data_IF_238200028149
#
_entry.id   IF_238200028149
#
_cell.length_a   1.000
_cell.length_b   1.000
_cell.length_c   1.000
_cell.angle_alpha   90.00
_cell.angle_beta   90.00
_cell.angle_gamma   90.00
#
_symmetry.space_group_name_H-M   'P 1'
#
loop_
_entity.id
_entity.type
_entity.pdbx_description
1 polymer ?
#
# COMPACT_ATOMS: atom_id res chain seq x y z
N UNK A 1 18.57 -1.75 7.80
CA UNK A 1 18.58 -2.41 6.76
C UNK A 1 17.33 -2.29 6.00
N UNK A 2 16.45 -3.27 6.34
CA UNK A 2 15.31 -3.84 5.93
C UNK A 2 14.51 -2.58 5.60
N UNK A 3 14.57 -1.49 6.05
CA UNK A 3 13.78 0.16 6.17
C UNK A 3 14.28 0.81 4.56
N UNK A 4 15.63 1.17 5.08
CA UNK A 4 16.41 1.88 4.12
C UNK A 4 16.22 1.46 2.54
N UNK A 5 16.17 -0.12 2.87
CA UNK A 5 16.22 -0.65 1.39
C UNK A 5 14.64 -0.62 0.27
N UNK A 6 14.04 -0.70 1.51
CA UNK A 6 12.44 -0.73 0.99
C UNK A 6 12.04 0.72 0.61
N UNK A 7 12.63 1.92 1.45
CA UNK A 7 12.40 3.09 0.70
C UNK A 7 13.12 3.60 -0.43
N UNK A 8 14.23 2.61 -0.83
CA UNK A 8 15.20 2.68 -1.86
C UNK A 8 14.15 2.20 -2.99
N UNK A 9 13.91 0.99 -2.60
CA UNK A 9 13.08 0.42 -3.54
C UNK A 9 12.08 0.98 -4.43
N UNK A 10 10.87 1.90 -3.38
CA UNK A 10 9.81 2.38 -3.69
C UNK A 10 10.88 3.95 -4.46
N UNK A 11 11.84 4.16 -4.42
CA UNK A 11 12.37 5.31 -5.20
C UNK A 11 12.51 4.66 -6.49
N UNK A 12 12.91 3.33 -6.92
CA UNK A 12 13.44 3.03 -8.17
C UNK A 12 12.28 2.73 -8.75
N UNK A 13 11.51 2.10 -8.17
CA UNK A 13 9.86 2.19 -8.81
C UNK A 13 9.25 2.64 -9.59
N UNK A 14 9.31 4.65 -9.37
CA UNK A 14 9.06 5.72 -9.16
C UNK A 14 8.65 6.51 -10.56
N UNK A 15 10.25 5.52 -10.87
CA UNK A 15 11.12 6.11 -12.04
C UNK A 15 10.29 5.29 -13.58
N UNK A 16 9.86 4.22 -12.92
CA UNK A 16 9.45 3.22 -14.06
C UNK A 16 8.17 3.35 -15.00
N UNK A 17 8.53 3.58 -15.93
CA UNK A 17 6.95 3.32 -16.90
C UNK A 17 5.78 2.63 -16.73
N UNK A 18 5.94 1.59 -16.11
CA UNK A 18 4.85 0.83 -15.52
C UNK A 18 4.56 2.13 -14.17
N UNK A 19 4.74 2.59 -13.51
CA UNK A 19 4.17 3.20 -12.45
C UNK A 19 3.44 4.33 -12.91
N UNK A 20 3.60 4.81 -14.12
CA UNK A 20 2.43 5.86 -14.73
C UNK A 20 1.74 4.82 -15.37
N UNK A 21 1.90 4.04 -15.79
CA UNK A 21 0.39 3.34 -16.11
C UNK A 21 -0.30 2.90 -14.92
N UNK A 22 -0.12 2.50 -14.06
CA UNK A 22 -0.72 2.01 -12.79
C UNK A 22 -0.89 3.48 -12.29
N UNK A 23 -0.95 4.37 -12.50
CA UNK A 23 -1.31 5.83 -11.72
C UNK A 23 -2.44 5.76 -12.73
N UNK A 24 -2.09 6.11 -14.25
CA UNK A 24 -3.12 6.08 -15.32
C UNK A 24 -4.46 5.22 -14.74
N UNK A 25 -4.14 4.37 -14.65
CA UNK A 25 -5.46 2.95 -14.20
C UNK A 25 -6.26 3.27 -13.31
N UNK A 26 -5.58 3.38 -11.80
CA UNK A 26 -5.82 3.89 -10.55
C UNK A 26 -6.90 5.09 -10.97
N UNK A 27 -6.47 6.24 -11.19
CA UNK A 27 -7.54 6.99 -11.55
C UNK A 27 -8.08 7.77 -12.62
N UNK A 28 -8.34 6.06 -13.42
CA UNK A 28 -9.66 5.90 -14.15
C UNK A 28 -10.62 5.65 -13.99
N UNK A 29 -10.50 5.17 -12.28
CA UNK A 29 -11.79 4.56 -12.21
C UNK A 29 -13.15 5.21 -11.72
N UNK A 30 -13.96 5.34 -12.41
CA UNK A 30 -14.79 6.23 -11.73
C UNK A 30 -15.86 6.07 -10.54
N UNK A 31 -15.97 7.01 -10.27
CA UNK A 31 -16.20 6.96 -8.89
C UNK A 31 -16.15 8.04 -7.37
N UNK A 32 -16.09 7.98 -6.38
CA UNK A 32 -15.98 8.16 -5.06
C UNK A 32 -14.26 8.04 -5.11
N UNK A 33 -13.71 9.18 -4.88
CA UNK A 33 -12.05 9.51 -4.22
C UNK A 33 -11.43 8.11 -3.76
N UNK A 34 -12.71 8.18 -2.88
CA UNK A 34 -12.18 6.91 -1.80
C UNK A 34 -11.67 5.70 -2.64
N UNK A 35 -12.64 5.32 -3.90
CA UNK A 35 -11.75 4.19 -4.43
C UNK A 35 -10.47 4.24 -5.17
N UNK A 36 -9.85 5.39 -5.52
CA UNK A 36 -8.78 5.41 -6.68
C UNK A 36 -7.45 5.68 -4.87
N UNK A 37 -8.15 6.25 -3.86
CA UNK A 37 -7.22 6.21 -2.98
C UNK A 37 -6.66 4.73 -1.70
N UNK A 38 -8.14 4.00 -1.82
CA UNK A 38 -8.12 2.33 -0.86
C UNK A 38 -7.08 1.48 -2.29
N UNK A 39 -7.45 1.25 -3.77
CA UNK A 39 -7.13 0.35 -4.24
C UNK A 39 -5.41 0.79 -4.69
N UNK A 40 -5.14 2.51 -4.67
CA UNK A 40 -4.05 2.80 -5.51
C UNK A 40 -2.66 2.72 -4.27
N UNK A 41 -3.52 3.02 -3.19
CA UNK A 41 -2.61 2.52 -1.93
C UNK A 41 -1.92 1.32 -1.23
N UNK A 42 -3.54 0.15 -1.62
CA UNK A 42 -3.11 -1.38 -1.28
C UNK A 42 -2.14 -1.19 -2.06
N UNK A 43 -2.24 -1.21 -3.63
CA UNK A 43 -1.68 -1.96 -4.48
C UNK A 43 0.11 -1.61 -4.51
N UNK A 44 0.43 0.02 -4.39
CA UNK A 44 1.58 0.34 -3.98
C UNK A 44 2.48 -0.15 -3.23
N UNK A 45 1.38 -0.31 -1.52
CA UNK A 45 1.91 -0.48 -0.47
C UNK A 45 2.46 -2.43 -0.57
N UNK A 46 1.60 -3.37 -1.67
CA UNK A 46 1.69 -4.66 -1.99
C UNK A 46 2.79 -4.39 -2.74
N UNK A 47 3.22 -3.66 -3.74
CA UNK A 47 4.51 -3.64 -4.71
C UNK A 47 5.89 -3.59 -4.11
N UNK A 48 5.65 -2.23 -3.03
CA UNK A 48 6.74 -1.86 -2.16
C UNK A 48 6.98 -2.84 -0.70
N UNK A 49 6.36 -3.93 -0.27
CA UNK A 49 6.47 -4.66 0.85
C UNK A 49 6.25 -3.92 2.07
N UNK A 50 5.35 -2.79 1.96
CA UNK A 50 5.86 -2.04 3.46
C UNK A 50 5.06 -0.77 3.74
N UNK A 51 3.99 -1.16 4.46
CA UNK A 51 3.02 0.41 4.53
C UNK A 51 3.58 1.59 4.49
N UNK A 52 4.59 2.00 5.75
CA UNK A 52 5.33 3.26 5.67
C UNK A 52 5.77 3.77 4.02
N UNK A 53 6.53 2.87 3.59
CA UNK A 53 6.94 3.08 2.48
C UNK A 53 5.42 2.87 1.34
N UNK A 54 4.91 2.73 1.45
CA UNK A 54 3.67 2.52 0.22
C UNK A 54 2.55 3.47 0.36
N UNK A 55 2.65 4.48 1.89
CA UNK A 55 2.10 5.76 1.88
C UNK A 55 2.60 6.74 1.89
N UNK A 56 4.12 6.88 1.49
CA UNK A 56 5.31 7.61 1.41
C UNK A 56 5.08 8.32 0.36
N UNK A 57 5.11 6.37 -0.48
CA UNK A 57 5.24 6.69 -2.00
C UNK A 57 3.76 7.16 -2.83
N UNK A 58 2.58 6.95 -1.87
CA UNK A 58 1.18 7.33 -2.59
C UNK A 58 1.09 9.11 -2.46
N UNK A 59 1.89 9.49 -0.91
CA UNK A 59 1.44 10.81 -0.53
C UNK A 59 2.39 11.93 -1.64
N UNK A 60 3.55 11.20 -1.83
CA UNK A 60 4.11 11.93 -2.55
C UNK A 60 4.19 12.12 -4.06
N UNK A 61 3.25 10.89 -4.65
CA UNK A 61 2.86 10.83 -5.91
C UNK A 61 1.39 11.41 -6.07
N UNK A 62 0.43 11.22 -5.15
CA UNK A 62 -1.07 11.19 -5.70
C UNK A 62 -1.79 12.08 -4.24
N UNK A 63 -0.69 12.15 -3.42
CA UNK A 63 -1.35 13.25 -2.21
C UNK A 63 -2.13 14.41 -2.49
N UNK A 64 -1.18 15.16 -3.61
CA UNK A 64 -2.41 16.35 -4.42
C UNK A 64 -3.38 16.00 -4.73
N UNK A 65 -3.54 15.02 -5.68
CA UNK A 65 -4.35 14.86 -6.36
C UNK A 65 -5.28 14.09 -5.37
N UNK A 66 -5.57 13.36 -5.10
CA UNK A 66 -6.08 12.86 -3.81
C UNK A 66 -6.65 14.26 -2.81
N UNK A 67 -6.14 14.92 -2.67
CA UNK A 67 -6.50 16.09 -1.43
C UNK A 67 -7.54 16.95 -2.26
N UNK A 68 -7.29 17.09 -3.83
CA UNK A 68 -7.62 17.93 -4.89
C UNK A 68 -9.45 17.39 -4.53
N UNK A 69 -9.53 15.89 -5.07
CA UNK A 69 -10.62 15.13 -5.38
C UNK A 69 -11.48 14.95 -4.01
N UNK A 70 -10.79 14.67 -3.21
CA UNK A 70 -11.49 14.59 -1.51
C UNK A 70 -12.15 16.07 -1.29
N UNK A 71 -11.77 17.01 -1.56
CA UNK A 71 -12.13 18.56 -1.42
C UNK A 71 -13.47 18.48 -2.59
N UNK A 72 -13.29 18.08 -3.90
CA UNK A 72 -14.51 18.29 -5.01
C UNK A 72 -15.36 17.18 -4.26
N UNK A 73 -15.48 16.49 -3.67
CA UNK A 73 -16.50 15.21 -3.07
C UNK A 73 -16.69 15.57 -1.87
N UNK A 74 -16.47 16.74 -0.63
CA UNK A 74 -16.29 16.84 0.70
C UNK A 74 -16.65 15.95 1.29
N UNK A 75 -15.31 14.97 0.96
CA UNK A 75 -14.62 14.41 2.18
C UNK A 75 -13.91 14.93 2.64
N UNK A 76 -13.77 14.78 4.14
CA UNK A 76 -12.73 15.40 5.38
C UNK A 76 -11.67 14.98 4.95
N UNK A 77 -10.42 15.54 4.81
CA UNK A 77 -9.01 15.08 4.84
C UNK A 77 -8.35 14.50 5.84
N UNK A 78 -9.20 14.27 7.04
CA UNK A 78 -8.69 13.72 8.21
C UNK A 78 -9.05 11.84 7.52
N UNK A 79 -10.57 11.66 7.12
CA UNK A 79 -10.80 10.78 6.40
C UNK A 79 -10.21 9.98 5.55
N UNK A 80 -9.95 10.77 4.63
CA UNK A 80 -8.88 10.49 3.31
C UNK A 80 -7.58 9.86 3.96
N UNK A 81 -6.82 10.72 4.73
CA UNK A 81 -6.13 10.34 5.69
C UNK A 81 -6.01 8.68 6.35
N UNK A 82 -7.18 8.34 6.91
CA UNK A 82 -7.08 7.74 7.62
C UNK A 82 -7.58 6.07 6.64
N UNK A 83 -7.95 6.35 5.47
CA UNK A 83 -8.52 5.47 4.99
C UNK A 83 -6.96 4.87 4.06
N UNK A 84 -6.43 6.01 3.70
CA UNK A 84 -4.55 5.95 2.87
C UNK A 84 -4.06 4.91 3.81
N UNK A 85 -3.89 5.03 5.11
CA UNK A 85 -3.09 4.81 6.07
C UNK A 85 -3.36 3.28 6.44
N UNK A 86 -5.03 2.72 6.86
CA UNK A 86 -5.89 1.42 6.78
C UNK A 86 -5.45 0.50 5.50
N UNK A 87 -5.61 1.75 4.40
CA UNK A 87 -5.75 0.44 2.93
C UNK A 87 -3.80 -0.19 2.49
N UNK A 88 -3.27 0.68 3.34
CA UNK A 88 -1.88 0.33 3.01
C UNK A 88 -0.98 -0.98 3.52
N UNK A 89 -2.07 -1.37 4.75
CA UNK A 89 -1.97 -2.16 5.81
C UNK A 89 -2.36 -3.63 5.27
N UNK A 90 -3.19 -3.68 3.70
CA UNK A 90 -3.74 -4.76 3.43
C UNK A 90 -2.88 -5.67 2.46
N UNK A 91 -1.97 -5.51 1.85
CA UNK A 91 -1.29 -5.95 1.28
C UNK A 91 0.22 -5.82 1.21
N UNK A 92 0.36 -4.98 2.38
CA UNK A 92 2.05 -4.65 2.60
C UNK A 92 2.94 -5.97 3.80
N UNK A 93 2.12 -7.08 3.49
CA UNK A 93 2.62 -8.32 4.30
C UNK A 93 2.76 -9.57 3.51
N UNK A 94 2.71 -9.43 1.95
CA UNK A 94 3.15 -10.26 0.99
C UNK A 94 4.25 -10.95 1.16
N UNK A 95 4.54 -12.17 0.54
CA UNK A 95 6.07 -12.84 1.08
C UNK A 95 7.30 -11.85 0.45
N UNK A 96 7.37 -11.19 -0.02
CA UNK A 96 8.24 -10.42 -0.43
C UNK A 96 8.61 -9.15 0.36
N UNK A 97 7.37 -9.22 1.48
CA UNK A 97 7.78 -8.09 2.45
C UNK A 97 8.73 -8.36 3.33
N UNK A 98 9.86 -7.70 3.75
CA UNK A 98 11.00 -7.41 4.50
C UNK A 98 10.50 -7.58 5.97
N UNK A 99 9.33 -7.16 6.54
CA UNK A 99 8.62 -7.57 7.67
C UNK A 99 8.36 -8.61 7.94
N UNK A 100 7.59 -9.89 6.92
CA UNK A 100 7.36 -10.93 7.07
C UNK A 100 8.78 -11.97 6.50
N UNK A 101 9.91 -11.21 6.22
CA UNK A 101 10.92 -12.34 6.10
C UNK A 101 11.83 -12.14 7.42
N UNK A 102 11.78 -11.10 7.99
CA UNK A 102 12.62 -10.87 9.33
C UNK A 102 11.73 -11.53 10.44
N UNK A 103 10.24 -11.11 10.62
CA UNK A 103 9.85 -11.88 11.47
C UNK A 103 9.96 -13.60 11.33
N UNK A 104 9.42 -14.17 10.28
CA UNK A 104 9.71 -15.72 9.91
C UNK A 104 11.12 -16.03 10.41
N UNK A 105 12.51 -15.50 9.71
CA UNK A 105 13.75 -15.65 10.08
C UNK A 105 13.95 -15.03 11.81
N UNK A 106 13.32 -14.48 12.19
CA UNK A 106 13.61 -14.49 13.84
C UNK A 106 12.81 -15.39 14.66
N UNK A 107 11.87 -16.25 14.19
CA UNK A 107 11.13 -17.23 15.07
C UNK A 107 11.36 -18.46 14.58
N UNK A 108 12.26 -18.45 13.16
CA UNK A 108 12.89 -20.34 12.94
C UNK A 108 12.17 -20.86 11.92
N UNK A 109 10.51 -20.08 11.29
CA UNK A 109 10.07 -20.48 10.75
C UNK A 109 10.41 -20.33 8.91
N UNK A 110 9.54 -21.10 8.19
CA UNK A 110 9.78 -20.62 6.78
C UNK A 110 8.18 -20.06 6.14
N UNK A 111 8.24 -19.21 5.15
CA UNK A 111 6.97 -19.37 4.90
C UNK A 111 5.69 -20.50 4.33
N UNK A 112 6.53 -21.64 4.01
CA UNK A 112 5.50 -22.52 3.43
C UNK A 112 4.94 -22.75 4.91
N UNK A 113 5.38 -22.79 5.97
CA UNK A 113 4.88 -23.46 7.24
C UNK A 113 3.58 -22.49 7.98
N UNK A 114 4.32 -21.52 7.63
CA UNK A 114 3.52 -20.13 8.68
C UNK A 114 2.88 -18.98 7.81
N UNK A 115 3.26 -18.94 6.50
CA UNK A 115 2.36 -17.80 5.77
C UNK A 115 1.18 -17.59 5.43
N UNK A 116 0.13 -18.95 4.97
CA UNK A 116 -1.08 -18.99 4.81
C UNK A 116 -2.13 -18.67 5.65
N UNK A 117 -1.55 -18.73 7.13
CA UNK A 117 -2.28 -17.81 8.50
C UNK A 117 -2.04 -16.87 8.09
N UNK A 118 -0.69 -16.29 8.20
CA UNK A 118 -0.34 -14.76 8.33
C UNK A 118 -1.25 -13.75 7.00
N UNK A 119 -1.00 -14.75 6.23
CA UNK A 119 -1.94 -14.08 4.63
C UNK A 119 -3.43 -13.84 4.62
N UNK A 120 -3.84 -14.54 5.74
CA UNK A 120 -5.81 -14.78 5.98
C UNK A 120 -5.89 -13.17 7.14
N UNK A 121 -4.61 -12.90 7.69
CA UNK A 121 -5.04 -12.32 8.98
C UNK A 121 -4.56 -11.08 8.88
N UNK A 122 -3.23 -10.82 7.70
CA UNK A 122 -3.27 -9.42 7.65
C UNK A 122 -3.15 -8.90 6.76
N UNK A 123 -3.89 -9.52 5.25
CA UNK A 123 -4.43 -9.12 3.95
C UNK A 123 -5.71 -9.54 3.98
N UNK A 124 -6.33 -10.74 4.32
CA UNK A 124 -7.48 -10.97 3.74
C UNK A 124 -8.76 -10.30 4.68
N UNK A 125 -8.43 -10.17 6.16
CA UNK A 125 -9.05 -9.38 7.15
C UNK A 125 -9.19 -7.89 7.17
N UNK A 126 -8.11 -7.27 7.11
CA UNK A 126 -8.25 -5.62 6.60
C UNK A 126 -8.79 -5.84 5.14
N UNK A 127 -8.67 -5.83 4.17
CA UNK A 127 -9.49 -6.13 2.80
C UNK A 127 -10.50 -6.03 2.93
N UNK A 128 -11.78 -6.60 4.07
CA UNK A 128 -12.97 -6.92 4.17
C UNK A 128 -13.25 -5.60 5.26
N UNK A 129 -12.30 -4.98 6.11
CA UNK A 129 -12.43 -3.91 6.63
C UNK A 129 -12.80 -2.49 6.23
N UNK A 130 -11.75 -2.58 4.79
CA UNK A 130 -11.60 -1.19 4.37
C UNK A 130 -13.15 -1.08 3.67
#
# INVERSE_FOLDING_TARGET
FNTSTQVGYGGVIKVLPVFTLIQTTIFSIPGVALFPAIIGTAILSGIVGSTSGGVGLVMVTFGQDLLELSQAQNISPGLMHRIIVFSASTLDTLPHSGFIITLLGVCGLSHKQSYKELFIVTCVFPAFAV
#
